data_IF_120453137243
#
_entry.id   IF_120453137243
#
_cell.length_a   1.000
_cell.length_b   1.000
_cell.length_c   1.000
_cell.angle_alpha   90.00
_cell.angle_beta   90.00
_cell.angle_gamma   90.00
#
_symmetry.space_group_name_H-M   'P 1'
#
loop_
_entity.id
_entity.type
_entity.pdbx_description
1 polymer ?
#
# COMPACT_ATOMS: atom_id res chain seq x y z
N UNK A 1 39.13 26.30 27.27
CA UNK A 1 39.40 25.24 26.02
C UNK A 1 38.92 23.82 26.59
N UNK A 2 37.73 23.46 26.84
CA UNK A 2 36.61 22.47 26.48
C UNK A 2 37.60 21.30 26.23
N UNK A 3 37.38 19.98 26.58
CA UNK A 3 35.86 19.42 26.72
C UNK A 3 36.27 17.86 26.63
N UNK A 4 35.65 16.94 28.09
CA UNK A 4 35.22 16.07 27.66
C UNK A 4 36.64 15.11 27.13
N UNK A 5 37.43 13.47 27.47
CA UNK A 5 36.40 12.38 27.08
C UNK A 5 36.65 11.49 28.23
N UNK A 6 36.47 11.66 29.47
CA UNK A 6 36.78 10.44 30.58
C UNK A 6 35.00 9.82 31.20
N UNK A 7 35.16 8.63 31.30
CA UNK A 7 33.77 8.26 31.85
C UNK A 7 31.86 8.26 30.96
N UNK A 8 31.49 7.55 30.55
CA UNK A 8 30.53 6.80 31.08
C UNK A 8 30.45 5.66 30.37
N UNK A 9 30.73 4.60 31.44
CA UNK A 9 30.30 3.05 31.59
C UNK A 9 29.40 3.27 32.25
N UNK A 10 28.21 2.62 32.05
CA UNK A 10 27.18 1.99 32.74
C UNK A 10 26.07 2.91 33.80
N UNK A 11 24.84 2.87 33.54
CA UNK A 11 23.94 2.79 33.96
C UNK A 11 22.58 2.23 33.61
N UNK A 12 22.37 0.81 33.61
CA UNK A 12 21.00 -0.05 33.63
C UNK A 12 19.88 1.37 34.21
N UNK A 13 19.24 1.87 33.73
CA UNK A 13 17.85 1.89 34.54
C UNK A 13 16.42 0.98 33.57
N UNK A 14 15.96 0.02 34.66
CA UNK A 14 15.09 -0.30 34.66
C UNK A 14 13.79 0.73 34.66
N UNK A 15 12.49 0.38 34.23
CA UNK A 15 11.05 0.91 34.57
C UNK A 15 10.68 2.10 33.36
N UNK A 16 9.77 1.62 32.74
CA UNK A 16 8.26 0.72 32.96
C UNK A 16 7.81 0.70 31.70
N UNK A 17 7.62 -0.60 31.82
CA UNK A 17 6.11 -0.94 30.51
C UNK A 17 5.09 -0.10 30.73
N UNK A 18 4.64 0.85 30.22
CA UNK A 18 3.97 1.39 30.28
C UNK A 18 2.56 0.88 29.29
N UNK A 19 1.80 0.13 30.05
CA UNK A 19 1.43 -0.98 29.76
C UNK A 19 -0.21 0.22 29.20
N UNK A 20 0.12 0.67 27.88
CA UNK A 20 -1.09 1.16 27.48
C UNK A 20 -2.26 0.23 27.61
N UNK A 21 -3.40 1.00 28.54
CA UNK A 21 -4.86 0.44 28.91
C UNK A 21 -5.27 0.36 27.22
N UNK A 22 -6.00 -1.15 27.00
CA UNK A 22 -6.66 -1.08 25.50
C UNK A 22 -7.61 0.02 25.54
N UNK A 23 -7.60 0.73 24.45
CA UNK A 23 -7.99 2.05 24.10
C UNK A 23 -9.89 1.34 24.35
N UNK A 24 -10.96 1.17 24.31
CA UNK A 24 -11.97 1.03 24.03
C UNK A 24 -12.86 1.14 23.05
N UNK A 25 -12.41 0.87 21.53
CA UNK A 25 -12.91 1.40 20.68
C UNK A 25 -14.60 0.95 20.70
N UNK A 26 -15.46 2.02 20.63
CA UNK A 26 -16.65 1.19 20.49
C UNK A 26 -16.94 0.66 18.94
N UNK A 27 -17.00 -0.47 18.63
CA UNK A 27 -17.08 -0.96 17.55
C UNK A 27 -18.23 -0.89 16.94
N UNK A 28 -18.56 -0.20 16.12
CA UNK A 28 -19.51 0.57 15.28
C UNK A 28 -19.49 -0.81 14.34
N UNK A 29 -20.60 -1.79 14.40
CA UNK A 29 -21.25 -2.24 12.88
C UNK A 29 -21.92 -1.76 12.05
N UNK A 30 -22.47 -2.95 11.58
CA UNK A 30 -23.26 -2.32 10.71
C UNK A 30 -24.93 -1.47 11.66
N UNK A 31 -25.54 -0.76 11.34
CA UNK A 31 -26.04 0.29 12.37
C UNK A 31 -27.57 0.01 11.15
N UNK A 32 -29.10 -0.01 11.77
CA UNK A 32 -30.00 -0.40 11.05
C UNK A 32 -30.24 1.08 10.61
N UNK A 33 -31.02 0.89 9.54
CA UNK A 33 -30.97 2.67 8.43
C UNK A 33 -30.25 3.35 8.08
N UNK A 34 -28.78 2.71 7.98
CA UNK A 34 -27.75 2.63 6.62
C UNK A 34 -28.02 2.58 5.84
N UNK A 35 -27.59 3.18 4.65
CA UNK A 35 -27.45 2.43 3.10
C UNK A 35 -26.64 1.23 2.73
N UNK A 36 -26.61 0.12 2.29
CA UNK A 36 -25.92 -0.68 1.92
C UNK A 36 -24.46 -0.43 1.33
N UNK A 37 -23.84 -1.26 2.41
CA UNK A 37 -22.50 -0.96 1.67
C UNK A 37 -22.39 -1.18 -0.17
N UNK A 38 -21.67 -0.86 -1.03
CA UNK A 38 -21.41 -0.58 -2.01
C UNK A 38 -19.94 -1.31 -2.37
N UNK A 39 -20.27 -2.57 -3.09
CA UNK A 39 -19.06 -3.78 -3.21
C UNK A 39 -18.80 -3.03 -4.68
N UNK A 40 -17.15 -2.42 -4.31
CA UNK A 40 -16.39 -1.63 -6.04
C UNK A 40 -15.94 -3.13 -6.48
N UNK A 41 -16.50 -2.97 -7.76
CA UNK A 41 -15.70 -4.22 -8.94
C UNK A 41 -13.93 -3.76 -8.55
N UNK A 42 -13.53 -4.49 -7.94
CA UNK A 42 -11.90 -4.57 -8.36
C UNK A 42 -11.66 -5.39 -9.78
N UNK A 43 -11.98 -6.42 -10.47
CA UNK A 43 -11.84 -7.13 -11.33
C UNK A 43 -12.13 -6.37 -12.36
N UNK A 44 -12.97 -5.55 -12.38
CA UNK A 44 -12.78 -4.99 -13.89
C UNK A 44 -11.88 -3.65 -13.85
N UNK A 45 -12.07 -3.09 -12.74
CA UNK A 45 -10.63 -2.00 -12.44
C UNK A 45 -9.24 -3.00 -12.90
N UNK A 46 -8.95 -4.25 -12.20
CA UNK A 46 -7.51 -4.16 -12.97
C UNK A 46 -7.74 -4.79 -14.42
N UNK A 47 -8.71 -5.40 -14.61
CA UNK A 47 -8.94 -5.54 -16.21
C UNK A 47 -8.59 -4.09 -16.94
N UNK A 48 -9.28 -3.56 -17.25
CA UNK A 48 -9.12 -1.69 -16.92
C UNK A 48 -7.42 -1.31 -17.25
N UNK A 49 -7.22 -1.54 -15.70
CA UNK A 49 -5.73 -0.86 -15.89
C UNK A 49 -4.68 -2.05 -16.61
N UNK A 50 -4.66 -3.26 -16.70
CA UNK A 50 -4.34 -4.19 -17.32
C UNK A 50 -4.08 -3.56 -19.11
N UNK A 51 -5.31 -3.67 -19.48
CA UNK A 51 -5.84 -3.12 -20.98
C UNK A 51 -4.68 -1.61 -21.44
N UNK A 52 -4.84 -0.58 -20.48
CA UNK A 52 -4.13 0.18 -20.67
C UNK A 52 -2.79 0.76 -20.43
N UNK A 53 -1.85 -0.36 -20.12
CA UNK A 53 -0.74 -0.27 -19.41
C UNK A 53 0.39 -1.16 -19.70
N UNK A 54 -0.22 -2.82 -19.60
CA UNK A 54 0.15 -3.45 -19.42
C UNK A 54 0.06 -5.18 -20.28
N UNK A 55 -1.15 -4.66 -20.91
CA UNK A 55 -1.27 -5.87 -22.29
C UNK A 55 -0.21 -5.70 -23.37
N UNK A 56 -0.23 -6.99 -24.12
CA UNK A 56 0.55 -6.67 -25.13
C UNK A 56 0.99 -5.59 -26.27
N UNK A 57 -0.76 -5.32 -26.53
CA UNK A 57 -1.10 -4.30 -26.85
C UNK A 57 -1.64 -2.99 -26.25
N UNK A 58 -0.92 -2.36 -25.51
CA UNK A 58 -1.70 -1.31 -24.17
C UNK A 58 -1.77 -0.26 -25.21
N UNK A 59 -3.53 0.22 -24.82
CA UNK A 59 -3.70 1.48 -25.20
C UNK A 59 -2.49 2.79 -25.24
N UNK A 60 -1.93 2.88 -23.84
CA UNK A 60 -0.92 3.70 -24.16
C UNK A 60 0.16 3.25 -24.45
N UNK A 61 0.99 4.08 -24.70
CA UNK A 61 2.75 3.74 -25.71
C UNK A 61 3.30 4.00 -23.91
N UNK A 62 4.61 3.72 -24.14
CA UNK A 62 5.02 3.71 -23.20
C UNK A 62 5.92 5.33 -22.64
N UNK A 63 5.38 5.84 -23.70
CA UNK A 63 5.58 7.54 -23.49
C UNK A 63 5.14 7.76 -22.08
N UNK A 64 3.85 7.32 -22.16
CA UNK A 64 2.41 7.51 -21.27
C UNK A 64 3.24 6.88 -20.13
N UNK A 65 3.02 5.84 -20.20
CA UNK A 65 3.73 4.61 -19.02
C UNK A 65 4.66 5.86 -18.09
N UNK A 66 5.87 5.62 -18.58
CA UNK A 66 6.83 6.96 -18.50
C UNK A 66 6.55 7.53 -17.30
N UNK A 67 5.51 8.82 -18.23
CA UNK A 67 4.89 10.02 -17.79
C UNK A 67 4.68 9.62 -16.25
N UNK A 68 3.55 8.77 -16.15
CA UNK A 68 2.76 8.50 -15.09
C UNK A 68 3.51 7.45 -14.25
N UNK A 69 4.42 6.60 -14.39
CA UNK A 69 5.17 5.99 -13.07
C UNK A 69 6.39 6.41 -13.02
N UNK A 70 7.43 7.37 -14.06
CA UNK A 70 8.40 7.70 -14.07
C UNK A 70 9.54 6.85 -13.74
N UNK A 71 9.01 5.87 -14.53
CA UNK A 71 9.99 3.88 -14.84
C UNK A 71 9.66 3.43 -16.19
N UNK A 72 10.48 2.31 -16.31
CA UNK A 72 9.88 1.56 -17.99
C UNK A 72 9.07 0.67 -16.86
N UNK A 73 8.46 0.39 -18.08
CA UNK A 73 6.99 -1.58 -17.38
C UNK A 73 8.16 -1.96 -17.11
N UNK A 74 9.09 -2.96 -17.75
CA UNK A 74 9.82 -3.63 -17.25
C UNK A 74 10.09 -3.92 -15.41
N UNK A 75 10.56 -2.34 -15.07
CA UNK A 75 11.52 -2.33 -13.83
C UNK A 75 10.13 -2.04 -13.21
N UNK A 76 8.96 -1.37 -13.57
CA UNK A 76 7.50 -1.77 -12.63
C UNK A 76 7.04 -3.25 -12.23
N UNK A 77 7.35 -3.98 -12.98
CA UNK A 77 6.85 -5.25 -13.01
C UNK A 77 8.06 -5.84 -12.03
N UNK A 78 9.71 -5.77 -12.40
CA UNK A 78 9.99 -6.03 -11.12
C UNK A 78 9.82 -6.07 -9.93
N UNK A 79 9.84 -4.88 -9.38
CA UNK A 79 9.44 -4.11 -8.30
C UNK A 79 8.27 -4.63 -7.59
N UNK A 80 7.15 -5.01 -8.57
CA UNK A 80 5.94 -5.18 -8.01
C UNK A 80 6.01 -7.00 -7.69
N UNK A 81 6.90 -7.49 -8.22
CA UNK A 81 7.11 -8.97 -8.17
C UNK A 81 7.58 -8.54 -7.00
N UNK A 82 8.52 -8.51 -6.81
CA UNK A 82 9.94 -8.46 -5.31
C UNK A 82 9.08 -7.99 -4.31
N UNK A 83 7.87 -6.77 -4.54
CA UNK A 83 7.23 -6.49 -3.37
C UNK A 83 5.81 -7.31 -2.98
N UNK A 84 5.39 -7.73 -4.25
CA UNK A 84 4.32 -9.07 -3.72
C UNK A 84 5.08 -10.30 -3.13
N UNK A 85 6.19 -10.67 -3.03
CA UNK A 85 7.05 -12.01 -2.88
C UNK A 85 7.07 -11.97 -1.62
N UNK A 86 7.34 -10.18 -0.66
CA UNK A 86 7.76 -9.71 0.29
C UNK A 86 7.19 -9.28 1.63
N UNK A 87 6.27 -8.92 0.88
CA UNK A 87 4.78 -8.35 1.71
C UNK A 87 3.50 -8.64 1.53
N UNK A 88 3.21 -9.47 2.37
CA UNK A 88 1.78 -9.97 2.05
C UNK A 88 0.42 -8.93 2.10
N UNK A 89 0.71 -7.81 2.32
CA UNK A 89 -0.49 -6.57 2.09
C UNK A 89 -0.55 -6.38 0.55
N UNK A 90 0.61 -6.91 0.00
CA UNK A 90 0.10 -6.37 -1.76
C UNK A 90 -0.07 -7.95 -2.15
N UNK A 91 -0.41 -8.81 -1.82
CA UNK A 91 -0.84 -10.54 -2.50
C UNK A 91 -2.32 -9.50 -2.44
N UNK A 92 -3.07 -10.37 -3.40
CA UNK A 92 -4.83 -10.08 -3.25
C UNK A 92 -5.07 -11.24 -2.73
N UNK A 93 -6.18 -11.11 -1.77
CA UNK A 93 -6.48 -11.48 -1.04
C UNK A 93 -7.81 -11.83 -1.11
N UNK A 94 -8.66 -13.51 -0.65
CA UNK A 94 -10.11 -13.43 -1.14
C UNK A 94 -10.55 -12.94 0.24
N UNK A 95 -11.91 -12.37 0.38
CA UNK A 95 -12.50 -11.96 1.52
C UNK A 95 -13.14 -12.98 2.13
N UNK A 96 -14.01 -13.49 3.35
CA UNK A 96 -14.43 -14.63 3.63
C UNK A 96 -15.67 -14.74 3.48
N UNK A 97 -16.10 -14.09 2.54
CA UNK A 97 -17.22 -14.15 1.26
C UNK A 97 -16.35 -14.87 0.07
N UNK A 98 -15.04 -15.07 -0.30
CA UNK A 98 -14.59 -15.19 -1.34
C UNK A 98 -14.32 -14.33 -2.68
N UNK A 99 -14.49 -13.47 -2.67
CA UNK A 99 -14.51 -12.22 -3.40
C UNK A 99 -13.12 -11.90 -3.55
N UNK A 100 -12.51 -11.72 -4.10
CA UNK A 100 -11.07 -11.41 -4.68
C UNK A 100 -11.31 -9.39 -4.75
N UNK A 101 -10.18 -9.33 -3.39
CA UNK A 101 -10.31 -7.94 -3.13
C UNK A 101 -8.92 -6.80 -3.67
N UNK A 102 -8.69 -5.83 -3.76
CA UNK A 102 -7.84 -5.31 -4.40
C UNK A 102 -6.52 -5.70 -4.93
N UNK A 103 -6.69 -5.92 -6.65
CA UNK A 103 -5.13 -6.74 -7.16
C UNK A 103 -3.86 -5.81 -6.35
N UNK A 104 -2.91 -6.79 -6.84
CA UNK A 104 -1.58 -6.40 -6.64
C UNK A 104 -1.34 -5.40 -7.52
N UNK A 105 -1.30 -5.27 -8.85
CA UNK A 105 -1.13 -4.48 -9.68
C UNK A 105 -1.59 -3.32 -9.34
N UNK A 106 -2.94 -2.68 -8.94
CA UNK A 106 -3.75 -2.01 -8.27
C UNK A 106 -2.86 -1.08 -7.21
N UNK A 107 -2.75 -2.12 -5.74
CA UNK A 107 -1.94 -1.59 -4.58
C UNK A 107 -0.44 -1.00 -5.00
N UNK A 108 0.26 -1.47 -6.08
CA UNK A 108 1.69 -1.31 -6.63
C UNK A 108 1.65 0.10 -7.50
N UNK A 109 0.08 0.18 -8.35
CA UNK A 109 0.17 1.56 -9.04
C UNK A 109 -0.80 2.72 -8.28
N UNK A 110 -1.09 2.33 -6.96
CA UNK A 110 -1.10 3.24 -6.17
C UNK A 110 0.38 4.01 -5.70
N UNK A 111 0.81 2.72 -4.54
CA UNK A 111 1.72 2.82 -4.28
C UNK A 111 2.81 3.65 -5.00
N UNK A 112 3.00 3.22 -6.74
CA UNK A 112 4.20 3.68 -7.41
C UNK A 112 3.97 5.42 -7.94
N UNK A 113 2.55 5.56 -7.53
CA UNK A 113 2.33 7.07 -8.50
C UNK A 113 2.42 7.79 -6.83
N UNK A 114 2.26 7.00 -5.68
CA UNK A 114 2.58 8.60 -4.37
C UNK A 114 4.03 8.50 -4.71
N UNK A 115 4.73 7.28 -4.51
CA UNK A 115 6.02 7.96 -4.38
C UNK A 115 6.90 8.75 -5.93
N UNK A 116 6.42 8.81 -7.09
CA UNK A 116 6.02 9.45 -8.11
C UNK A 116 5.86 10.80 -7.76
N UNK A 117 5.02 11.28 -7.48
CA UNK A 117 4.35 12.54 -7.25
C UNK A 117 4.71 12.96 -5.87
N UNK A 118 4.83 12.24 -4.89
CA UNK A 118 4.95 13.03 -3.59
C UNK A 118 3.38 12.91 -2.73
N UNK A 119 2.30 12.86 -2.98
CA UNK A 119 0.77 12.84 -2.44
C UNK A 119 -0.02 11.82 -2.87
N UNK A 120 -0.73 11.41 -2.15
CA UNK A 120 -1.84 10.86 -2.14
C UNK A 120 -2.85 11.49 -3.09
N UNK A 121 -3.27 10.69 -4.07
CA UNK A 121 -4.17 11.71 -5.13
C UNK A 121 -5.57 10.96 -4.90
N UNK A 122 -6.14 11.22 -3.67
CA UNK A 122 -7.58 11.03 -3.71
C UNK A 122 -8.05 12.65 -4.05
N UNK A 123 -8.67 12.57 -5.16
CA UNK A 123 -9.82 13.76 -5.81
C UNK A 123 -10.59 12.61 -6.45
#
# INVERSE_FOLDING_TARGET
MESGDEELERCASDGEDERIAPIKRKRGGSVPGKAANIQPDFDEAHNKLWKLYFAENPRFSAKYFRRRYRMRRSLFIRIMNAVVARDYHFRQLQDALGNKGMSSLQKCTVAMRMLAYGCIASA
#
